data_IF_758620257098
#
_entry.id   IF_758620257098
#
_cell.length_a   1.000
_cell.length_b   1.000
_cell.length_c   1.000
_cell.angle_alpha   90.00
_cell.angle_beta   90.00
_cell.angle_gamma   90.00
#
_symmetry.space_group_name_H-M   'P 1'
#
loop_
_entity.id
_entity.type
_entity.pdbx_description
1 polymer ?
#
# COMPACT_ATOMS: atom_id res chain seq x y z
N UNK A 1 1.99 15.75 7.06
CA UNK A 1 2.66 14.24 6.95
C UNK A 1 3.80 13.95 6.30
N UNK A 2 4.86 13.15 6.48
CA UNK A 2 5.92 12.36 5.48
C UNK A 2 5.28 11.72 4.50
N UNK A 3 6.32 11.73 3.57
CA UNK A 3 5.84 11.14 1.91
C UNK A 3 6.31 9.65 2.29
N UNK A 4 5.28 8.24 1.95
CA UNK A 4 5.92 7.17 1.31
C UNK A 4 6.66 7.31 1.15
N UNK A 5 8.53 6.86 1.49
CA UNK A 5 9.58 6.50 1.06
C UNK A 5 9.56 5.34 0.14
N UNK A 6 10.39 5.31 -1.49
CA UNK A 6 10.20 4.55 -1.99
C UNK A 6 10.05 3.02 -1.75
N UNK A 7 11.37 2.52 -0.81
CA UNK A 7 11.44 1.85 -0.38
C UNK A 7 10.20 1.12 0.73
N UNK A 8 9.30 1.93 1.30
CA UNK A 8 8.19 1.08 2.22
C UNK A 8 7.36 0.75 1.01
N UNK A 9 6.90 1.25 0.17
CA UNK A 9 6.17 0.91 -0.59
C UNK A 9 5.99 -0.59 -1.29
N UNK A 10 6.99 -1.25 -1.21
CA UNK A 10 6.71 -2.89 -1.39
C UNK A 10 6.30 -3.73 -0.01
N UNK A 11 6.99 -2.97 0.56
CA UNK A 11 6.55 -3.48 2.45
C UNK A 11 4.93 -3.41 2.69
N UNK A 12 4.59 -1.99 2.62
CA UNK A 12 2.91 -1.72 2.88
C UNK A 12 1.79 -2.86 1.75
N UNK A 13 2.47 -2.39 0.64
CA UNK A 13 1.59 -3.58 -0.68
C UNK A 13 1.59 -4.93 -0.07
N UNK A 14 2.56 -5.72 1.04
CA UNK A 14 3.19 -6.72 1.05
C UNK A 14 1.94 -6.92 2.53
N UNK A 15 2.06 -6.32 3.24
CA UNK A 15 1.03 -6.21 4.49
C UNK A 15 -0.06 -6.15 4.20
N UNK A 16 -0.50 -5.42 3.34
CA UNK A 16 -2.03 -5.48 2.28
C UNK A 16 -2.32 -6.61 1.87
N UNK A 17 -1.48 -7.27 0.88
CA UNK A 17 -1.72 -8.51 -0.04
C UNK A 17 -2.16 -9.58 1.25
N UNK A 18 -1.20 -9.34 2.41
CA UNK A 18 -1.60 -10.56 3.48
C UNK A 18 -2.55 -10.15 4.63
N UNK A 19 -3.54 -9.23 3.67
CA UNK A 19 -4.97 -9.02 4.81
C UNK A 19 -4.74 -8.16 5.77
N UNK A 20 -3.90 -7.58 5.78
CA UNK A 20 -3.56 -6.41 6.96
C UNK A 20 -4.50 -5.60 6.62
N UNK A 21 -5.25 -4.64 8.02
CA UNK A 21 -5.98 -3.89 7.25
C UNK A 21 -4.91 -2.17 7.39
N UNK A 22 -5.93 -1.13 6.61
CA UNK A 22 -5.12 0.29 6.23
C UNK A 22 -4.34 0.69 7.06
N UNK A 23 -5.23 0.92 8.67
CA UNK A 23 -4.92 1.21 10.20
C UNK A 23 -3.67 0.79 10.44
N UNK A 24 -3.27 -0.74 10.03
CA UNK A 24 -2.12 -1.16 10.39
C UNK A 24 -1.27 -0.73 10.02
N UNK A 25 -1.39 -0.81 8.82
CA UNK A 25 0.09 -0.47 7.57
C UNK A 25 -0.08 1.07 8.30
N UNK A 26 -1.20 1.93 8.27
CA UNK A 26 -0.85 3.66 8.40
C UNK A 26 0.37 3.68 9.82
N UNK A 27 -0.04 2.91 11.08
CA UNK A 27 0.96 2.80 11.53
C UNK A 27 2.29 2.20 12.13
N UNK A 28 2.30 1.22 11.30
CA UNK A 28 3.93 0.81 10.69
C UNK A 28 4.59 1.47 9.91
N UNK A 29 4.23 1.79 8.89
CA UNK A 29 4.69 2.78 7.82
C UNK A 29 5.20 3.94 8.09
N UNK A 30 4.36 4.46 9.27
CA UNK A 30 3.77 5.79 9.64
C UNK A 30 3.53 6.80 8.68
N UNK A 31 2.61 6.48 7.55
CA UNK A 31 2.20 7.25 6.50
C UNK A 31 0.81 7.45 6.73
N UNK A 32 0.01 8.66 5.88
CA UNK A 32 -0.96 9.25 5.64
C UNK A 32 -2.22 7.48 4.88
N UNK A 33 -3.32 7.84 5.94
CA UNK A 33 -3.86 6.89 5.50
C UNK A 33 -4.33 6.98 4.31
N UNK A 34 -4.74 8.38 3.38
CA UNK A 34 -5.17 8.34 2.00
C UNK A 34 -3.91 7.86 1.22
N UNK A 35 -2.67 7.90 1.84
CA UNK A 35 -1.37 7.47 0.91
C UNK A 35 -1.36 6.06 0.55
N UNK A 36 -2.07 4.87 2.14
CA UNK A 36 -2.06 3.49 1.70
C UNK A 36 -3.24 3.51 0.89
N UNK A 37 -4.37 4.02 0.94
CA UNK A 37 -5.63 3.81 0.17
C UNK A 37 -4.95 4.10 -1.28
N UNK A 38 -4.41 5.36 -1.58
CA UNK A 38 -4.12 5.46 -3.39
C UNK A 38 -2.73 4.34 -3.68
N UNK A 39 -1.76 4.14 -2.87
CA UNK A 39 -0.83 2.66 -3.10
C UNK A 39 -1.82 1.33 -3.43
N UNK A 40 -2.82 1.15 -2.70
CA UNK A 40 -3.47 -0.16 -2.64
C UNK A 40 -4.33 -0.19 -4.11
N UNK A 41 -4.87 1.40 -4.33
CA UNK A 41 -5.85 0.97 -5.15
C UNK A 41 -5.08 1.32 -6.49
N UNK A 42 -3.65 1.66 -6.76
CA UNK A 42 -2.84 1.32 -8.21
C UNK A 42 -2.39 0.21 -8.44
N UNK A 43 -2.09 -0.87 -6.92
CA UNK A 43 -1.37 -2.43 -7.06
C UNK A 43 -2.57 -2.88 -7.63
N UNK A 44 -3.49 -2.78 -7.25
CA UNK A 44 -5.11 -3.62 -7.51
C UNK A 44 -5.26 -3.59 -9.14
N UNK A 45 -5.36 -2.26 -9.61
CA UNK A 45 -5.57 -1.77 -10.69
C UNK A 45 -4.79 -2.44 -11.89
N UNK A 46 -3.25 -2.45 -11.09
CA UNK A 46 -2.10 -3.16 -11.96
C UNK A 46 -2.20 -4.62 -12.00
N UNK A 47 -3.12 -5.72 -11.12
CA UNK A 47 -3.16 -7.28 -10.98
C UNK A 47 -3.93 -7.45 -11.70
N UNK A 48 -4.92 -6.70 -12.07
CA UNK A 48 -6.19 -6.77 -12.63
C UNK A 48 -5.80 -6.79 -14.43
N UNK A 49 -4.63 -6.21 -14.84
CA UNK A 49 -4.11 -6.13 -15.97
C UNK A 49 -3.22 -6.50 -16.63
N UNK A 50 -3.04 -8.38 -16.27
CA UNK A 50 -2.32 -8.73 -16.94
C UNK A 50 -2.67 -10.03 -17.48
N UNK A 51 -2.52 -9.57 -19.08
CA UNK A 51 -3.11 -10.55 -19.98
C UNK A 51 -2.05 -12.12 -19.48
N UNK A 52 -2.85 -12.85 -18.94
CA UNK A 52 -2.46 -14.42 -18.69
C UNK A 52 -2.91 -14.99 -20.48
#
# INVERSE_FOLDING_TARGET
MPRLLEHERPEAVGMLRAGSGVTDVERQINCARSTVNRLWERYNVTELYTPG
#
